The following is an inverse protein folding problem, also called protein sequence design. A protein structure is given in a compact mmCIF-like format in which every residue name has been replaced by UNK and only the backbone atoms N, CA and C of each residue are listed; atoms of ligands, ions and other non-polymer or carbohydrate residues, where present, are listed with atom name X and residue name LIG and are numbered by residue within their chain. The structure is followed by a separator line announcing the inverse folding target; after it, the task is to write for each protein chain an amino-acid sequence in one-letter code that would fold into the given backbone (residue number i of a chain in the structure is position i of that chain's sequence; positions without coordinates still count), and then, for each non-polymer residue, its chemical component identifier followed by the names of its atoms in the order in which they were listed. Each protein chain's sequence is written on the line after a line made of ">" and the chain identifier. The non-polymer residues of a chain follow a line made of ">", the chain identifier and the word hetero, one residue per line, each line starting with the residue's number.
data_IF_501377751882
#
_entry.id   IF_501377751882
#
_cell.length_a   1.000
_cell.length_b   1.000
_cell.length_c   1.000
_cell.angle_alpha   90.00
_cell.angle_beta   90.00
_cell.angle_gamma   90.00
#
_symmetry.space_group_name_H-M   'P 1'
#
loop_
_entity.id
_entity.type
_entity.pdbx_description
1 polymer ?
#
# COMPACT_ATOMS: atom_id res chain seq x y z
N UNK A 1 -14.34 3.97 4.69
CA UNK A 1 -13.47 3.61 5.85
C UNK A 1 -12.32 3.26 5.27
N UNK A 2 -11.92 2.45 4.52
CA UNK A 2 -10.83 2.34 4.28
C UNK A 2 -9.71 3.54 3.75
N UNK A 3 -10.81 3.98 2.65
CA UNK A 3 -9.78 5.38 2.11
C UNK A 3 -9.82 6.58 2.96
N UNK A 4 -10.71 6.19 3.87
CA UNK A 4 -10.57 7.68 5.06
C UNK A 4 -9.61 7.31 5.87
N UNK A 5 -9.26 5.79 6.31
CA UNK A 5 -7.80 5.68 6.95
C UNK A 5 -6.88 6.01 6.46
N UNK A 6 -6.72 5.77 4.65
CA UNK A 6 -5.74 5.97 4.08
C UNK A 6 -5.09 7.69 4.19
N UNK A 7 -6.15 7.98 3.74
CA UNK A 7 -6.03 9.77 3.76
C UNK A 7 -5.67 10.68 4.81
N UNK A 8 -6.28 9.84 6.00
CA UNK A 8 -5.94 10.06 7.49
C UNK A 8 -4.29 9.89 8.03
N UNK A 9 -4.03 8.62 7.59
CA UNK A 9 -2.30 8.62 7.10
C UNK A 9 -1.35 9.15 6.59
N UNK A 10 -1.98 9.53 4.96
CA UNK A 10 -1.39 10.29 4.45
C UNK A 10 -1.28 11.61 5.04
N UNK A 11 -2.28 12.30 5.02
CA UNK A 11 -2.16 13.91 5.91
C UNK A 11 -1.02 13.67 6.96
N UNK A 12 -0.83 13.02 7.90
CA UNK A 12 -0.10 12.41 8.81
C UNK A 12 1.28 12.67 8.59
N UNK A 13 1.77 11.87 7.19
CA UNK A 13 3.09 11.83 6.49
C UNK A 13 3.32 13.23 6.40
N UNK A 14 2.69 14.04 5.20
CA UNK A 14 2.29 15.29 4.92
C UNK A 14 2.99 16.59 6.40
N UNK A 15 2.05 16.49 6.73
CA UNK A 15 2.29 17.49 8.77
C UNK A 15 3.53 16.92 8.65
N UNK A 16 4.34 16.06 9.32
CA UNK A 16 5.26 15.43 9.20
C UNK A 16 6.40 15.44 8.82
N UNK A 17 6.70 15.44 7.55
CA UNK A 17 7.31 15.88 6.24
C UNK A 17 7.95 17.45 6.03
N UNK A 18 6.68 18.01 6.31
CA UNK A 18 6.44 19.51 6.14
C UNK A 18 7.16 20.28 7.68
N UNK A 19 6.95 19.60 9.02
CA UNK A 19 7.88 20.22 9.90
C UNK A 19 8.94 20.21 10.08
N UNK A 20 9.70 19.07 9.27
CA UNK A 20 11.37 18.78 9.30
C UNK A 20 11.82 19.45 8.19
N UNK A 21 10.82 19.98 7.33
CA UNK A 21 11.51 20.90 6.03
C UNK A 21 11.69 19.70 4.98
N UNK A 22 10.92 18.56 4.55
CA UNK A 22 11.16 17.62 3.84
C UNK A 22 9.54 18.21 2.90
N UNK A 23 9.88 17.04 1.82
CA UNK A 23 8.92 17.23 0.60
C UNK A 23 7.92 15.84 0.64
N UNK A 24 6.68 16.64 1.30
CA UNK A 24 5.43 15.28 1.29
C UNK A 24 5.78 13.65 0.27
N UNK A 25 6.05 14.52 -1.16
CA UNK A 25 6.41 13.52 -2.16
C UNK A 25 7.66 12.98 -1.80
N UNK A 26 8.69 12.75 -1.13
CA UNK A 26 9.92 12.12 -0.73
C UNK A 26 9.56 11.09 0.14
N UNK A 27 7.98 11.10 0.56
CA UNK A 27 8.08 9.95 1.54
C UNK A 27 6.80 8.71 0.81
N UNK A 28 6.77 7.83 0.12
CA UNK A 28 6.51 6.59 -0.54
C UNK A 28 5.45 6.31 1.16
N UNK A 29 4.15 6.34 1.01
CA UNK A 29 3.38 5.32 2.10
C UNK A 29 2.87 3.93 1.42
N UNK A 30 2.99 2.68 1.70
CA UNK A 30 2.69 1.74 1.22
C UNK A 30 1.75 0.77 2.06
N UNK A 31 0.92 0.18 1.56
CA UNK A 31 -0.29 -0.09 2.02
C UNK A 31 0.07 -1.29 2.79
N UNK A 32 0.23 -2.08 3.77
CA UNK A 32 0.37 -3.63 3.83
C UNK A 32 -0.93 -4.27 3.81
N UNK A 33 -1.25 -5.16 2.76
CA UNK A 33 -2.37 -5.95 2.36
C UNK A 33 -2.59 -7.44 2.94
N UNK A 34 -1.08 -8.07 3.52
CA UNK A 34 -1.22 -9.19 4.09
C UNK A 34 -2.33 -9.60 5.27
N UNK A 35 -3.02 -10.93 4.63
CA UNK A 35 -4.24 -11.13 4.89
C UNK A 35 -5.58 -10.67 4.98
N UNK A 36 -5.42 -9.16 4.30
CA UNK A 36 -6.20 -8.77 3.75
C UNK A 36 -6.47 -9.54 2.34
N UNK A 37 -8.63 -9.12 1.93
CA UNK A 37 -8.93 -10.05 0.79
C UNK A 37 -8.48 -9.06 -0.28
N UNK A 38 -9.03 -9.33 -1.53
CA UNK A 38 -8.47 -8.45 -2.86
C UNK A 38 -9.33 -7.50 -3.02
N UNK A 39 -10.51 -7.40 -2.56
CA UNK A 39 -11.64 -6.59 -2.04
C UNK A 39 -11.41 -4.87 -1.87
N UNK A 40 -10.82 -5.19 -0.78
CA UNK A 40 -9.82 -4.29 0.05
C UNK A 40 -8.65 -3.33 -0.74
N UNK A 41 -8.00 -4.21 -1.46
CA UNK A 41 -7.24 -3.50 -2.38
C UNK A 41 -7.40 -2.73 -3.64
N UNK A 42 -8.67 -3.58 -3.86
CA UNK A 42 -9.68 -2.99 -5.36
C UNK A 42 -9.90 -1.61 -4.78
N UNK A 43 -10.66 -1.69 -3.47
CA UNK A 43 -11.34 -0.30 -3.02
C UNK A 43 -10.50 0.84 -3.36
N UNK A 44 -8.81 0.10 -2.56
CA UNK A 44 -7.70 1.45 -2.30
C UNK A 44 -7.12 1.87 -3.88
N UNK A 45 -7.28 0.97 -4.35
CA UNK A 45 -6.49 1.14 -6.05
C UNK A 45 -7.39 2.06 -6.64
N UNK A 46 -9.04 1.49 -6.80
CA UNK A 46 -10.18 2.67 -7.11
C UNK A 46 -10.04 4.30 -6.74
N UNK A 47 -8.98 4.35 -5.83
CA UNK A 47 -9.18 5.76 -5.24
C UNK A 47 -7.42 6.37 -5.13
N UNK A 48 -6.45 5.50 -5.85
CA UNK A 48 -5.85 5.70 -6.59
C UNK A 48 -4.04 5.28 -5.65
N UNK A 49 -4.53 4.62 -4.95
CA UNK A 49 -3.76 3.92 -4.11
C UNK A 49 -2.78 3.03 -4.86
N UNK A 50 -1.77 2.93 -5.32
CA UNK A 50 -0.42 1.90 -6.29
C UNK A 50 0.24 1.16 -5.08
N UNK A 51 0.47 1.48 -3.83
CA UNK A 51 1.69 1.03 -2.92
C UNK A 51 1.52 -0.14 -2.34
N UNK A 52 1.06 -1.55 -2.54
CA UNK A 52 1.32 -2.70 -1.56
C UNK A 52 1.86 -3.55 -0.91
N UNK A 53 2.09 -3.91 0.29
CA UNK A 53 3.02 -4.36 0.76
C UNK A 53 2.90 -5.85 1.23
N UNK A 54 3.31 -7.17 0.69
CA UNK A 54 2.70 -8.36 1.46
C UNK A 54 4.18 -8.72 1.98
N UNK A 55 3.40 -10.00 2.82
CA UNK A 55 4.80 -10.71 3.61
C UNK A 55 4.91 -12.11 2.88
N UNK A 56 4.22 -12.91 2.33
CA UNK A 56 3.80 -14.10 1.85
C UNK A 56 4.29 -14.02 0.25
N UNK A 57 5.28 -14.67 -0.60
CA UNK A 57 5.38 -15.00 -1.72
C UNK A 57 3.86 -15.34 -2.81
N UNK A 58 3.43 -16.45 -1.95
CA UNK A 58 1.82 -17.29 -2.52
C UNK A 58 1.17 -16.14 -2.45
N UNK A 59 1.06 -15.22 -1.34
CA UNK A 59 -0.09 -14.49 -1.47
C UNK A 59 0.01 -13.14 -2.23
N UNK A 60 1.14 -12.86 -2.19
CA UNK A 60 1.79 -11.86 -3.05
C UNK A 60 1.10 -12.55 -4.61
N UNK A 61 1.71 -13.75 -5.50
CA UNK A 61 1.57 -13.75 -6.68
C UNK A 61 0.17 -13.95 -6.83
N UNK A 62 -1.17 -14.44 -5.55
CA UNK A 62 -2.34 -14.60 -5.93
C UNK A 62 -2.93 -13.51 -5.87
N UNK A 63 -2.30 -12.63 -5.78
CA UNK A 63 -3.43 -11.15 -5.96
C UNK A 63 -2.62 -10.69 -7.05
N UNK A 64 -1.82 -10.89 -6.95
CA UNK A 64 -1.28 -10.30 -8.51
C UNK A 64 -1.61 -10.52 -9.51
N UNK A 65 -1.77 -12.18 -9.61
CA UNK A 65 -2.69 -12.77 -10.81
C UNK A 65 -3.80 -12.49 -11.04
N UNK A 66 -4.75 -11.85 -9.95
CA UNK A 66 -6.11 -11.65 -10.02
C UNK A 66 -6.47 -10.21 -9.53
N UNK A 67 -5.72 -9.31 -10.00
CA UNK A 67 -6.28 -7.65 -9.64
C UNK A 67 -6.86 -7.26 -10.83
N UNK A 68 -7.36 -6.96 -10.90
CA UNK A 68 -8.04 -6.36 -11.80
C UNK A 68 -7.20 -5.08 -12.79
N UNK A 69 -6.61 -4.36 -12.23
CA UNK A 69 -5.33 -3.31 -12.88
C UNK A 69 -4.08 -3.19 -11.99
N UNK A 70 -3.52 -3.17 -13.03
CA UNK A 70 -1.39 -3.29 -12.33
C UNK A 70 -1.49 -2.20 -11.10
N UNK A 71 -0.75 -2.79 -10.20
CA UNK A 71 -0.35 -1.82 -8.76
C UNK A 71 0.80 -2.58 -8.66
N UNK A 72 1.60 -1.64 -7.77
CA UNK A 72 3.38 -2.33 -7.30
C UNK A 72 2.38 -2.72 -6.14
N UNK A 73 3.46 -4.55 -5.87
CA UNK A 73 3.16 -5.05 -4.66
C UNK A 73 4.62 -4.97 -4.31
N UNK A 74 5.16 -5.08 -3.23
CA UNK A 74 6.63 -4.82 -2.67
C UNK A 74 6.32 -5.86 -1.69
N UNK A 75 7.41 -7.31 -1.44
CA UNK A 75 7.59 -8.18 -1.37
C UNK A 75 8.07 -7.29 0.44
N UNK A 76 7.65 -7.27 1.35
CA UNK A 76 8.28 -6.92 2.74
C UNK A 76 8.65 -7.73 3.67
N UNK A 77 7.94 -9.00 3.52
CA UNK A 77 8.43 -10.07 4.35
C UNK A 77 9.63 -11.15 3.77
N UNK A 78 10.11 -11.94 4.78
CA UNK A 78 10.86 -12.88 4.38
C UNK A 78 11.09 -13.85 3.07
N UNK A 79 11.92 -13.53 2.34
CA UNK A 79 12.08 -14.54 1.24
C UNK A 79 12.68 -16.00 1.74
N UNK A 80 12.01 -16.97 1.67
CA UNK A 80 12.79 -18.12 1.28
C UNK A 80 13.44 -18.53 0.53
N UNK A 81 14.66 -19.00 0.66
CA UNK A 81 15.55 -20.04 -0.65
C UNK A 81 15.18 -21.62 -0.44
#
# INVERSE_FOLDING_TARGET
>A
MLVDNYNNVRKNIDEAALRVGRRPEDITLIAVSKTKPLEDIEELRAAGVMEFGENKPQELRDKYDNISAPVHFHQIGHLQT
#
